data_IF_661882883903
#
_entry.id   IF_661882883903
#
_cell.length_a   1.000
_cell.length_b   1.000
_cell.length_c   1.000
_cell.angle_alpha   90.00
_cell.angle_beta   90.00
_cell.angle_gamma   90.00
#
_symmetry.space_group_name_H-M   'P 1'
#
loop_
_entity.id
_entity.type
_entity.pdbx_description
1 polymer ?
#
# COMPACT_ATOMS: atom_id res chain seq x y z
N UNK A 1 -4.11 63.65 -24.38
CA UNK A 1 -4.77 62.50 -24.72
C UNK A 1 -5.02 61.37 -24.03
N UNK A 2 -7.00 61.29 -23.51
CA UNK A 2 -6.77 59.82 -22.71
C UNK A 2 -7.25 59.21 -23.45
N UNK A 3 -7.00 58.39 -23.54
CA UNK A 3 -7.60 56.30 -23.76
C UNK A 3 -8.38 55.89 -22.84
N UNK A 4 -9.80 55.99 -23.62
CA UNK A 4 -10.87 55.26 -22.74
C UNK A 4 -10.62 53.77 -23.31
N UNK A 5 -10.41 53.31 -21.91
CA UNK A 5 -10.13 51.71 -21.24
C UNK A 5 -11.16 51.41 -21.66
N UNK A 6 -11.83 50.59 -22.80
CA UNK A 6 -13.43 49.37 -22.87
C UNK A 6 -13.02 48.51 -21.58
N UNK A 7 -13.75 48.82 -20.42
CA UNK A 7 -13.38 47.95 -19.67
C UNK A 7 -15.11 46.80 -19.82
N UNK A 8 -15.06 45.69 -20.83
CA UNK A 8 -15.94 45.30 -21.18
C UNK A 8 -15.66 44.10 -19.76
N UNK A 9 -17.06 44.35 -18.50
CA UNK A 9 -16.95 43.21 -17.64
C UNK A 9 -17.63 41.86 -18.37
N UNK A 10 -17.56 41.14 -17.67
CA UNK A 10 -17.91 39.47 -17.25
C UNK A 10 -19.43 39.49 -17.26
N UNK A 11 -20.26 39.07 -17.86
CA UNK A 11 -21.65 38.49 -18.10
C UNK A 11 -21.82 37.84 -16.81
N UNK A 12 -23.19 37.82 -16.70
CA UNK A 12 -23.50 37.09 -15.62
C UNK A 12 -24.04 35.87 -15.97
N UNK A 13 -24.38 35.48 -17.24
CA UNK A 13 -24.81 34.22 -18.08
C UNK A 13 -23.39 33.53 -18.19
N UNK A 14 -22.56 34.37 -18.55
CA UNK A 14 -20.89 33.29 -18.99
C UNK A 14 -20.94 33.01 -17.67
N UNK A 15 -20.94 33.41 -16.76
CA UNK A 15 -20.34 33.07 -15.13
C UNK A 15 -21.53 31.73 -15.13
N UNK A 16 -22.71 31.72 -15.14
CA UNK A 16 -23.58 30.67 -15.19
C UNK A 16 -23.09 29.39 -16.25
N UNK A 17 -23.02 30.21 -17.47
CA UNK A 17 -22.69 28.65 -18.09
C UNK A 17 -21.83 28.01 -17.92
N UNK A 18 -20.53 28.71 -17.70
CA UNK A 18 -19.23 27.59 -16.77
C UNK A 18 -19.27 27.01 -15.51
N UNK A 19 -20.44 27.34 -14.76
CA UNK A 19 -20.10 26.81 -13.40
C UNK A 19 -21.34 25.26 -14.15
N UNK A 20 -21.84 25.10 -14.96
CA UNK A 20 -22.85 24.34 -15.62
C UNK A 20 -21.93 23.50 -16.22
N UNK A 21 -20.98 23.63 -17.25
CA UNK A 21 -20.35 22.92 -17.73
C UNK A 21 -19.43 22.48 -17.14
N UNK A 22 -18.78 22.94 -16.52
CA UNK A 22 -18.49 21.91 -14.78
C UNK A 22 -18.67 21.24 -14.63
N UNK A 23 -19.95 21.66 -13.77
CA UNK A 23 -20.64 20.41 -13.28
C UNK A 23 -20.87 18.91 -13.76
N UNK A 24 -21.36 19.26 -15.09
CA UNK A 24 -21.44 18.25 -16.21
C UNK A 24 -20.10 16.91 -16.46
N UNK A 25 -18.70 18.24 -16.11
CA UNK A 25 -17.85 17.35 -16.16
C UNK A 25 -17.52 16.67 -15.16
N UNK A 26 -17.31 17.58 -13.62
CA UNK A 26 -17.14 17.20 -12.72
C UNK A 26 -18.20 15.71 -12.02
N UNK A 27 -19.23 15.47 -12.70
CA UNK A 27 -19.98 14.44 -12.22
C UNK A 27 -19.81 13.17 -13.31
N UNK A 28 -19.26 13.29 -14.48
CA UNK A 28 -18.26 11.85 -15.01
C UNK A 28 -17.11 11.75 -14.49
N UNK A 29 -16.33 12.84 -13.90
CA UNK A 29 -14.62 12.67 -13.96
C UNK A 29 -14.89 12.27 -12.37
N UNK A 30 -15.41 12.16 -11.45
CA UNK A 30 -14.96 11.67 -10.14
C UNK A 30 -15.76 10.60 -9.75
N UNK A 31 -16.58 9.85 -10.21
CA UNK A 31 -16.40 8.37 -10.45
C UNK A 31 -15.01 7.42 -11.11
N UNK A 32 -14.87 7.79 -12.07
CA UNK A 32 -13.43 7.48 -12.71
C UNK A 32 -12.33 7.55 -11.77
N UNK A 33 -12.03 8.37 -11.30
CA UNK A 33 -11.09 9.20 -10.64
C UNK A 33 -10.51 8.16 -8.90
N UNK A 34 -12.22 8.08 -8.76
CA UNK A 34 -12.11 6.49 -7.90
C UNK A 34 -11.76 5.30 -7.87
N UNK A 35 -11.95 5.11 -9.19
CA UNK A 35 -11.85 3.50 -9.61
C UNK A 35 -10.39 3.86 -9.92
N UNK A 36 -9.77 4.82 -10.54
CA UNK A 36 -8.31 4.76 -10.56
C UNK A 36 -7.47 4.95 -9.22
N UNK A 37 -7.50 5.51 -8.09
CA UNK A 37 -7.26 5.83 -7.00
C UNK A 37 -7.18 4.00 -6.04
N UNK A 38 -8.34 3.57 -6.64
CA UNK A 38 -8.31 1.97 -5.84
C UNK A 38 -7.26 1.08 -6.54
N UNK A 39 -7.31 1.39 -7.71
CA UNK A 39 -7.21 0.28 -8.55
C UNK A 39 -5.19 0.91 -8.36
N UNK A 40 -4.60 2.24 -7.90
CA UNK A 40 -3.34 2.52 -7.95
C UNK A 40 -2.85 1.94 -6.26
N UNK A 41 -3.86 2.19 -5.69
CA UNK A 41 -3.82 1.33 -3.79
C UNK A 41 -3.51 -0.48 -4.25
N UNK A 42 -4.19 -0.58 -4.87
CA UNK A 42 -3.86 -2.25 -5.10
C UNK A 42 -2.62 -2.68 -5.57
N UNK A 43 -2.68 -2.13 -6.60
CA UNK A 43 -1.03 -2.14 -7.67
C UNK A 43 -0.11 -1.87 -6.20
N UNK A 44 -0.08 -0.58 -5.60
CA UNK A 44 1.09 -0.47 -4.51
C UNK A 44 1.10 -1.48 -3.32
N UNK A 45 -0.15 -1.66 -2.92
CA UNK A 45 -0.20 -3.44 -1.98
C UNK A 45 0.69 -4.55 -2.67
N UNK A 46 0.10 -4.57 -4.05
CA UNK A 46 1.11 -5.70 -4.89
C UNK A 46 2.44 -5.81 -4.69
N UNK A 47 3.38 -4.44 -5.08
CA UNK A 47 4.22 -4.28 -5.25
C UNK A 47 5.15 -4.30 -4.01
N UNK A 48 4.70 -3.96 -2.46
CA UNK A 48 5.13 -4.24 -1.50
C UNK A 48 5.05 -5.72 -1.18
N UNK A 49 3.92 -6.32 -1.82
CA UNK A 49 4.07 -8.06 -1.21
C UNK A 49 4.92 -8.72 -2.37
N UNK A 50 5.17 -8.82 -3.41
CA UNK A 50 5.98 -9.16 -4.02
C UNK A 50 7.32 -8.83 -3.79
N UNK A 51 7.90 -8.09 -3.49
CA UNK A 51 9.13 -7.18 -2.50
C UNK A 51 9.23 -8.34 -1.46
N UNK A 52 8.19 -8.50 -0.73
CA UNK A 52 8.10 -9.12 0.19
C UNK A 52 8.58 -10.77 0.52
N UNK A 53 8.13 -11.61 -0.93
CA UNK A 53 7.97 -12.53 -1.10
C UNK A 53 9.22 -12.97 -1.70
N UNK A 54 9.91 -11.89 -2.61
CA UNK A 54 11.56 -11.87 -3.42
C UNK A 54 12.31 -12.03 -1.80
N UNK A 55 12.28 -11.30 -1.02
CA UNK A 55 12.83 -11.15 0.35
C UNK A 55 12.76 -12.08 0.90
N UNK A 56 11.67 -12.83 1.29
CA UNK A 56 11.80 -14.56 1.53
C UNK A 56 12.29 -15.79 1.31
N UNK A 57 12.60 -15.68 -0.28
CA UNK A 57 13.37 -16.20 -1.05
C UNK A 57 14.65 -16.26 -0.75
N UNK A 58 15.13 -14.72 -0.71
CA UNK A 58 16.63 -14.30 -1.07
C UNK A 58 17.22 -15.15 0.65
N UNK A 59 16.38 -14.52 1.70
CA UNK A 59 17.07 -15.30 2.94
C UNK A 59 16.51 -16.88 3.09
N UNK A 60 15.75 -17.26 2.95
CA UNK A 60 15.84 -18.69 2.59
C UNK A 60 16.95 -18.99 1.77
N UNK A 61 17.36 -18.80 1.24
CA UNK A 61 18.66 -18.91 -0.06
C UNK A 61 20.01 -18.65 1.19
N UNK A 62 20.13 -17.58 1.40
CA UNK A 62 21.24 -17.34 2.01
C UNK A 62 20.70 -18.11 3.79
N UNK A 63 19.94 -18.73 3.95
CA UNK A 63 20.12 -19.61 5.03
C UNK A 63 20.57 -21.11 5.19
N UNK A 64 20.50 -21.41 4.01
CA UNK A 64 20.89 -22.64 3.27
C UNK A 64 21.91 -22.73 3.06
N UNK A 65 22.34 -21.90 2.08
CA UNK A 65 24.09 -21.57 1.93
C UNK A 65 24.74 -21.88 3.51
N UNK A 66 24.43 -21.24 3.98
CA UNK A 66 25.03 -20.77 5.55
C UNK A 66 24.56 -22.54 6.47
N UNK A 67 23.58 -23.16 6.20
CA UNK A 67 23.09 -24.06 7.12
C UNK A 67 22.30 -23.37 8.35
N UNK A 68 21.75 -22.51 8.21
CA UNK A 68 21.34 -21.90 9.65
C UNK A 68 20.18 -22.15 9.36
N UNK A 69 19.38 -23.16 10.43
CA UNK A 69 18.10 -23.13 10.76
C UNK A 69 17.65 -21.93 11.80
N UNK A 70 16.95 -21.07 11.06
CA UNK A 70 15.39 -20.48 12.09
C UNK A 70 15.49 -21.12 13.18
N UNK A 71 15.37 -20.87 14.43
CA UNK A 71 14.90 -21.02 15.79
C UNK A 71 13.83 -20.93 15.94
N UNK A 72 12.87 -19.93 15.10
CA UNK A 72 11.35 -20.02 15.34
C UNK A 72 10.59 -20.58 14.46
N UNK A 73 11.42 -20.96 13.19
CA UNK A 73 10.48 -21.80 11.78
C UNK A 73 10.67 -22.95 11.90
N UNK A 74 12.06 -23.43 12.40
CA UNK A 74 12.75 -24.99 12.52
C UNK A 74 12.83 -25.52 10.80
N UNK A 75 13.33 -24.25 10.30
CA UNK A 75 13.64 -24.62 8.78
C UNK A 75 14.69 -23.50 8.36
N UNK A 76 14.95 -23.43 6.89
CA UNK A 76 15.80 -22.46 6.67
C UNK A 76 14.86 -20.79 6.33
N UNK A 77 13.39 -20.88 5.94
CA UNK A 77 12.64 -19.94 6.42
C UNK A 77 12.71 -19.04 7.64
N UNK A 78 12.65 -17.38 6.89
CA UNK A 78 12.61 -16.45 8.31
C UNK A 78 11.84 -17.22 9.04
N UNK A 79 11.50 -17.47 10.61
CA UNK A 79 10.78 -17.66 11.50
C UNK A 79 9.44 -16.30 11.92
N UNK A 80 10.26 -15.03 11.75
CA UNK A 80 8.89 -13.71 11.06
C UNK A 80 9.97 -12.98 10.19
N UNK A 81 8.87 -12.46 9.85
CA UNK A 81 9.55 -10.72 8.71
C UNK A 81 9.60 -9.63 9.17
N UNK A 82 8.93 -8.98 10.62
CA UNK A 82 9.48 -8.17 11.12
C UNK A 82 9.65 -8.58 13.27
N UNK A 83 9.92 -7.44 13.56
CA UNK A 83 9.79 -7.49 15.15
C UNK A 83 9.08 -6.57 15.67
N UNK A 84 7.81 -6.31 14.85
CA UNK A 84 6.55 -5.58 15.58
C UNK A 84 5.99 -6.31 16.39
N UNK A 85 5.47 -5.26 17.57
CA UNK A 85 4.52 -6.03 18.75
C UNK A 85 2.90 -6.11 17.41
N UNK A 86 2.43 -7.07 17.68
CA UNK A 86 1.03 -7.06 17.06
C UNK A 86 0.03 -6.13 17.73
N UNK A 87 -0.52 -5.52 17.00
CA UNK A 87 -1.47 -4.45 17.33
C UNK A 87 -0.69 -2.91 16.80
N UNK A 88 0.62 -3.10 16.09
CA UNK A 88 1.55 -2.06 15.92
C UNK A 88 1.11 -1.48 14.49
N UNK A 89 1.39 -0.51 14.40
CA UNK A 89 1.24 0.50 13.05
C UNK A 89 2.40 0.55 12.66
N UNK A 90 2.81 0.10 10.79
CA UNK A 90 3.85 0.60 10.17
C UNK A 90 4.44 1.44 10.52
N UNK A 91 5.69 2.61 11.20
CA UNK A 91 5.91 3.48 11.04
C UNK A 91 7.66 3.90 11.01
N UNK A 92 8.50 5.18 10.81
CA UNK A 92 9.58 5.14 10.90
C UNK A 92 10.42 4.58 12.35
N UNK A 93 9.73 4.69 12.91
CA UNK A 93 10.20 4.10 14.57
C UNK A 93 10.05 2.77 14.82
N UNK A 94 9.06 1.93 13.71
CA UNK A 94 8.45 0.50 13.83
C UNK A 94 8.37 0.17 12.66
N UNK A 95 9.53 -0.12 11.60
CA UNK A 95 9.45 -0.25 10.51
C UNK A 95 9.21 -1.80 10.34
N UNK A 96 8.21 -2.35 8.66
CA UNK A 96 7.97 -3.56 9.13
C UNK A 96 8.93 -4.38 7.90
N UNK A 97 8.48 -5.51 7.62
CA UNK A 97 9.71 -6.25 6.62
C UNK A 97 11.30 -6.62 7.01
N UNK A 98 11.20 -5.80 8.06
CA UNK A 98 13.01 -5.43 8.28
C UNK A 98 13.48 -6.82 8.46
N UNK A 99 13.09 -8.17 8.40
CA UNK A 99 13.88 -9.18 8.38
C UNK A 99 14.55 -9.70 6.97
N UNK A 100 13.87 -9.42 5.95
CA UNK A 100 13.58 -9.67 4.76
C UNK A 100 13.64 -8.66 3.62
N UNK A 101 13.60 -7.47 3.90
CA UNK A 101 14.06 -6.72 2.90
C UNK A 101 15.30 -5.41 3.13
N UNK A 102 15.40 -5.36 2.60
CA UNK A 102 17.59 -4.69 2.88
C UNK A 102 17.11 -3.09 3.20
N UNK A 103 15.96 -2.26 3.28
CA UNK A 103 15.87 -0.96 2.70
C UNK A 103 15.32 -0.41 4.01
N UNK A 104 15.53 -1.04 5.17
CA UNK A 104 14.46 -0.58 6.75
C UNK A 104 12.98 -0.82 6.52
N UNK A 105 12.57 -1.33 6.02
CA UNK A 105 11.57 -2.33 5.72
C UNK A 105 10.33 -1.35 5.38
N UNK A 106 8.98 -1.56 5.52
CA UNK A 106 7.70 -0.63 5.41
C UNK A 106 7.72 0.10 6.69
N UNK A 107 7.84 1.65 6.27
CA UNK A 107 6.83 2.51 7.03
C UNK A 107 5.45 3.14 7.42
N UNK A 108 4.42 2.33 6.75
CA UNK A 108 3.40 3.11 6.57
C UNK A 108 2.53 2.07 6.19
N UNK A 109 1.29 2.49 6.24
CA UNK A 109 0.13 1.43 5.57
C UNK A 109 -0.21 0.35 5.45
N UNK A 110 0.56 -0.17 6.72
CA UNK A 110 0.70 -1.78 7.50
C UNK A 110 0.32 -1.64 8.79
N UNK A 111 -0.46 -2.69 9.04
CA UNK A 111 -1.02 -3.00 10.47
C UNK A 111 -0.40 -4.44 10.51
N UNK A 112 0.04 -4.67 11.92
CA UNK A 112 0.74 -5.80 12.66
C UNK A 112 -0.69 -6.73 13.20
N UNK A 113 -1.24 -7.39 12.95
CA UNK A 113 -2.07 -8.11 13.21
C UNK A 113 -2.16 -9.94 14.31
N UNK A 114 -0.83 -10.41 14.04
CA UNK A 114 -0.54 -11.40 14.89
C UNK A 114 0.84 -11.45 14.28
N UNK A 115 1.46 -12.39 14.56
CA UNK A 115 3.37 -12.44 13.98
C UNK A 115 3.05 -12.85 12.75
N UNK A 116 2.41 -13.80 12.45
CA UNK A 116 1.55 -14.16 10.88
C UNK A 116 1.34 -13.25 9.78
N UNK A 117 -0.09 -12.38 10.62
CA UNK A 117 -1.16 -11.69 9.83
C UNK A 117 -0.68 -9.90 9.70
N UNK A 118 -0.74 -9.68 8.54
CA UNK A 118 -0.55 -8.19 8.52
C UNK A 118 -1.71 -7.57 7.74
N UNK A 119 -2.25 -6.55 7.86
CA UNK A 119 -3.27 -5.91 7.60
C UNK A 119 -2.47 -4.64 6.50
N UNK A 120 -3.39 -4.04 5.46
CA UNK A 120 -3.00 -3.16 4.63
C UNK A 120 -3.97 -2.45 5.14
N UNK A 121 -4.00 -1.17 5.41
CA UNK A 121 -5.13 -0.01 6.75
C UNK A 121 -5.97 0.62 5.19
N UNK A 122 -5.44 0.29 4.26
CA UNK A 122 -6.54 1.22 2.86
C UNK A 122 -6.58 0.11 1.73
N UNK A 123 -6.69 -1.56 2.48
CA UNK A 123 -6.93 -2.68 1.34
C UNK A 123 -8.23 -2.10 0.67
N UNK A 124 -7.73 -2.89 -0.62
CA UNK A 124 -9.27 -3.04 -1.80
C UNK A 124 -8.92 -4.36 -2.42
N UNK A 125 -10.23 -5.14 -2.17
CA UNK A 125 -11.13 -5.07 -1.46
C UNK A 125 -10.63 -4.69 0.18
N UNK A 126 -11.70 -4.07 0.91
CA UNK A 126 -11.86 -4.13 2.61
C UNK A 126 -11.38 -5.31 2.91
N UNK A 127 -10.67 -5.30 4.42
CA UNK A 127 -10.13 -6.04 5.33
C UNK A 127 -10.10 -7.24 4.54
N UNK A 128 -8.51 -6.69 3.96
CA UNK A 128 -7.76 -7.97 2.89
C UNK A 128 -6.24 -8.08 4.05
N UNK A 129 -6.31 -9.33 4.86
CA UNK A 129 -5.11 -9.60 5.20
C UNK A 129 -4.40 -10.54 4.40
N UNK A 130 -2.69 -10.41 5.04
CA UNK A 130 -1.93 -11.30 4.20
C UNK A 130 -1.53 -11.59 5.65
N UNK A 131 -1.55 -13.29 5.23
CA UNK A 131 -0.77 -14.29 6.38
C UNK A 131 0.98 -15.24 5.99
N UNK A 132 1.51 -14.71 6.13
CA UNK A 132 2.97 -15.45 6.39
C UNK A 132 3.24 -16.80 7.14
N UNK A 133 3.63 -17.80 6.02
CA UNK A 133 3.60 -19.00 6.95
C UNK A 133 4.83 -19.64 6.78
N UNK A 134 5.65 -19.71 8.08
CA UNK A 134 7.18 -20.21 7.84
C UNK A 134 7.75 -21.14 8.11
N UNK A 135 7.00 -22.10 7.74
CA UNK A 135 7.05 -23.54 7.43
C UNK A 135 7.18 -23.41 6.22
N UNK A 136 6.64 -23.00 5.14
CA UNK A 136 6.88 -22.97 3.81
C UNK A 136 7.36 -21.52 3.27
N UNK A 137 7.27 -20.68 3.40
CA UNK A 137 8.11 -19.09 3.17
C UNK A 137 6.38 -18.24 2.23
N UNK A 138 5.11 -19.41 2.50
CA UNK A 138 3.94 -18.26 1.64
C UNK A 138 3.80 -17.07 2.59
N UNK A 139 3.71 -16.49 1.48
CA UNK A 139 3.43 -14.87 2.01
C UNK A 139 1.46 -14.79 1.50
N UNK A 140 0.84 -14.79 1.42
CA UNK A 140 -0.74 -15.26 1.04
C UNK A 140 -1.70 -14.01 1.39
N UNK A 141 -2.40 -13.35 0.51
CA UNK A 141 -3.56 -12.62 0.96
C UNK A 141 -4.63 -13.16 1.28
N UNK A 142 -5.10 -13.05 2.31
CA UNK A 142 -6.60 -13.44 2.99
C UNK A 142 -7.80 -12.66 2.85
N UNK A 143 -9.02 -12.89 1.71
CA UNK A 143 -9.35 -12.08 1.20
C UNK A 143 -11.03 -12.73 2.85
N UNK A 144 -11.52 -11.59 3.40
CA UNK A 144 -12.11 -12.14 4.62
C UNK A 144 -13.17 -13.36 4.74
N UNK A 145 -13.72 -13.64 5.06
CA UNK A 145 -15.06 -14.22 5.09
C UNK A 145 -16.08 -13.69 5.29
#
# INVERSE_FOLDING_TARGET
MKLFRNKRGFTLIELVMVIVILGILASVAVPKFQNIADKAREAATLGVVGGVRAGITATYASNLLNNYIDPVSGTYYPGTLDNAASGSMASPMNPFFINVLDQGGITKDWLKGSQATYYYTNAVPADSSYHYLNTNGSFVRMVGR
#
